data_IF_746089804675
#
_entry.id   IF_746089804675
#
_cell.length_a   1.000
_cell.length_b   1.000
_cell.length_c   1.000
_cell.angle_alpha   90.00
_cell.angle_beta   90.00
_cell.angle_gamma   90.00
#
_symmetry.space_group_name_H-M   'P 1'
#
loop_
_entity.id
_entity.type
_entity.pdbx_description
1 polymer ?
#
# COMPACT_ATOMS: atom_id res chain seq x y z
N UNK A 1 12.98 2.38 14.39
CA UNK A 1 12.30 1.51 13.63
C UNK A 1 11.73 2.48 12.43
N UNK A 2 11.91 1.60 11.03
CA UNK A 2 11.56 2.46 9.67
C UNK A 2 10.56 1.87 8.77
N UNK A 3 9.20 2.58 9.20
CA UNK A 3 7.84 1.97 8.77
C UNK A 3 7.54 2.56 7.64
N UNK A 4 6.73 1.99 6.61
CA UNK A 4 6.29 2.54 5.75
C UNK A 4 4.60 2.54 5.38
N UNK A 5 3.95 3.68 5.48
CA UNK A 5 2.62 3.60 5.81
C UNK A 5 1.87 3.35 4.80
N UNK A 6 1.12 2.32 4.37
CA UNK A 6 0.32 2.23 3.62
C UNK A 6 -1.40 1.97 3.97
N UNK A 7 -1.90 2.65 2.97
CA UNK A 7 -3.78 2.76 3.17
C UNK A 7 -4.29 2.14 1.82
N UNK A 8 -5.24 1.30 2.26
CA UNK A 8 -5.98 0.60 1.15
C UNK A 8 -7.31 1.08 1.02
N UNK A 9 -7.86 1.58 -0.17
CA UNK A 9 -9.02 2.22 -0.63
C UNK A 9 -9.74 1.47 -1.87
N UNK A 10 -10.73 0.94 -1.28
CA UNK A 10 -11.82 0.52 -2.63
C UNK A 10 -13.08 1.41 -3.22
N UNK A 11 -13.31 1.75 -4.46
CA UNK A 11 -14.01 3.18 -5.02
C UNK A 11 -14.87 1.99 -5.96
N UNK A 12 -16.05 1.38 -5.74
CA UNK A 12 -16.99 0.65 -6.25
C UNK A 12 -17.92 1.34 -6.90
N UNK A 13 -18.06 1.27 -8.62
CA UNK A 13 -18.79 1.88 -9.42
C UNK A 13 -20.26 0.79 -9.64
N UNK A 14 -20.21 -0.17 -8.92
CA UNK A 14 -21.13 -1.03 -9.19
C UNK A 14 -21.15 -2.06 -8.15
N UNK A 15 -22.43 -2.14 -7.17
CA UNK A 15 -22.80 -2.58 -5.94
C UNK A 15 -22.35 -4.59 -6.10
N UNK A 16 -22.86 -4.87 -7.38
CA UNK A 16 -22.37 -6.21 -7.45
C UNK A 16 -21.04 -6.60 -6.98
N UNK A 17 -20.14 -5.79 -7.50
CA UNK A 17 -18.39 -6.00 -7.60
C UNK A 17 -17.97 -5.31 -6.01
N UNK A 18 -19.15 -4.41 -5.20
CA UNK A 18 -18.18 -3.65 -3.96
C UNK A 18 -17.88 -5.22 -2.97
N UNK A 19 -18.52 -5.57 -2.71
CA UNK A 19 -18.07 -6.98 -1.62
C UNK A 19 -16.54 -7.81 -2.43
N UNK A 20 -16.45 -8.06 -3.70
CA UNK A 20 -15.23 -8.33 -3.93
C UNK A 20 -13.69 -7.36 -3.38
N UNK A 21 -14.25 -6.60 -4.36
CA UNK A 21 -13.22 -5.06 -3.69
C UNK A 21 -12.82 -4.42 -2.57
N UNK A 22 -13.76 -5.22 -1.41
CA UNK A 22 -13.75 -5.09 -0.30
C UNK A 22 -12.66 -6.07 0.31
N UNK A 23 -13.36 -7.41 -0.21
CA UNK A 23 -12.66 -8.17 0.67
C UNK A 23 -10.94 -8.27 -0.16
N UNK A 24 -10.29 -7.94 -1.22
CA UNK A 24 -9.24 -7.63 -1.84
C UNK A 24 -8.64 -6.70 -0.87
N UNK A 25 -9.57 -5.41 -0.37
CA UNK A 25 -8.90 -4.32 0.36
C UNK A 25 -8.21 -4.76 1.79
N UNK A 26 -9.59 -5.96 2.19
CA UNK A 26 -9.48 -6.45 3.82
C UNK A 26 -8.21 -7.01 3.22
N UNK A 27 -8.03 -8.33 2.68
CA UNK A 27 -6.98 -9.22 2.15
C UNK A 27 -5.86 -8.26 2.40
N UNK A 28 -5.27 -7.20 1.34
CA UNK A 28 -4.33 -6.03 1.60
C UNK A 28 -3.97 -5.96 2.58
N UNK A 29 -4.78 -4.97 3.92
CA UNK A 29 -4.82 -4.86 5.06
C UNK A 29 -4.46 -5.89 6.15
N UNK A 30 -4.67 -6.96 5.83
CA UNK A 30 -3.64 -8.22 6.45
C UNK A 30 -2.62 -8.30 6.52
N UNK A 31 -2.39 -8.32 5.18
CA UNK A 31 -1.25 -8.58 4.48
C UNK A 31 -0.01 -7.68 5.75
N UNK A 32 -0.35 -6.15 5.33
CA UNK A 32 0.53 -4.99 5.67
C UNK A 32 0.27 -5.12 7.51
N UNK A 33 -0.49 -5.54 8.18
CA UNK A 33 -0.59 -6.07 9.26
C UNK A 33 0.49 -7.23 9.78
N UNK A 34 0.48 -8.02 9.28
CA UNK A 34 1.17 -9.17 9.61
C UNK A 34 2.70 -8.64 8.85
N UNK A 35 2.62 -8.11 8.62
CA UNK A 35 4.42 -7.87 8.33
C UNK A 35 4.93 -6.41 9.36
N UNK A 36 6.15 -6.19 9.76
CA UNK A 36 7.04 -5.66 10.48
C UNK A 36 7.54 -4.53 9.82
N UNK A 37 7.37 -4.50 8.56
CA UNK A 37 8.28 -3.56 7.61
C UNK A 37 6.99 -2.80 7.30
N UNK A 38 5.85 -2.52 7.51
CA UNK A 38 4.37 -1.94 7.14
C UNK A 38 3.87 -1.42 8.19
N UNK A 39 3.06 -0.33 8.03
CA UNK A 39 1.87 -0.06 9.00
C UNK A 39 0.92 0.52 8.39
N UNK A 40 -0.27 -0.05 8.70
CA UNK A 40 -1.74 0.27 8.55
C UNK A 40 -2.17 1.56 8.80
N UNK A 41 -2.37 2.67 7.26
CA UNK A 41 -2.77 3.56 8.08
C UNK A 41 -4.15 3.63 8.01
N UNK A 42 -4.51 3.31 9.35
CA UNK A 42 -5.69 3.89 9.70
C UNK A 42 -5.85 4.97 11.11
N UNK A 43 -6.88 5.50 11.38
CA UNK A 43 -7.46 6.75 11.73
C UNK A 43 -6.45 6.97 12.93
N UNK A 44 -5.07 8.43 12.33
CA UNK A 44 -4.14 8.87 13.26
C UNK A 44 -4.10 9.22 14.58
N UNK A 45 -3.92 7.80 14.95
CA UNK A 45 -3.37 7.82 16.53
C UNK A 45 -2.53 7.39 17.33
N UNK A 46 -1.32 6.94 16.54
CA UNK A 46 0.03 6.19 16.71
C UNK A 46 0.86 6.34 15.14
N UNK A 47 2.24 6.42 15.38
CA UNK A 47 3.19 6.29 14.94
C UNK A 47 3.34 7.54 13.56
N UNK A 48 4.38 8.71 13.78
CA UNK A 48 4.37 9.28 12.18
C UNK A 48 5.96 8.50 11.58
N UNK A 49 5.68 7.86 10.51
CA UNK A 49 6.86 7.31 9.75
C UNK A 49 7.55 8.20 8.83
N UNK A 50 8.75 8.43 8.59
CA UNK A 50 9.38 9.08 8.16
C UNK A 50 9.57 9.35 6.61
N UNK A 51 8.63 10.50 6.56
CA UNK A 51 7.83 10.90 4.78
C UNK A 51 8.73 10.58 3.60
N UNK A 52 10.42 10.91 4.10
CA UNK A 52 11.20 10.52 2.87
C UNK A 52 11.59 9.22 2.68
N UNK A 53 11.23 8.27 3.34
CA UNK A 53 11.27 6.57 2.74
C UNK A 53 9.98 6.17 2.15
N UNK A 54 9.01 6.77 2.46
CA UNK A 54 7.57 6.27 1.62
C UNK A 54 7.83 6.87 0.49
N UNK A 55 8.36 8.70 0.27
CA UNK A 55 8.18 8.55 -1.06
C UNK A 55 9.33 8.44 -1.99
N UNK A 56 10.90 7.91 -0.75
CA UNK A 56 11.42 6.98 -2.05
C UNK A 56 11.06 5.97 -2.38
N UNK A 57 10.24 5.24 -1.86
CA UNK A 57 9.48 3.98 -1.92
C UNK A 57 8.43 3.93 -3.40
N UNK A 58 7.42 5.21 -3.16
CA UNK A 58 6.33 5.73 -3.62
C UNK A 58 7.12 5.80 -5.56
N UNK A 59 8.16 6.49 -5.20
CA UNK A 59 8.68 6.75 -6.79
C UNK A 59 9.72 5.28 -7.31
N UNK A 60 10.12 4.21 -6.71
CA UNK A 60 10.22 3.13 -6.87
C UNK A 60 9.34 2.21 -7.27
N UNK A 61 8.33 2.15 -6.77
CA UNK A 61 7.14 1.27 -7.07
C UNK A 61 6.44 1.69 -8.59
N UNK A 62 6.59 3.57 -8.81
CA UNK A 62 5.86 3.73 -9.89
C UNK A 62 6.68 3.76 -11.07
N UNK A 63 7.77 3.35 -10.75
CA UNK A 63 8.78 3.72 -11.64
C UNK A 63 9.19 2.16 -12.34
N UNK A 64 8.64 0.72 -11.30
CA UNK A 64 8.99 -0.27 -11.67
C UNK A 64 8.09 -0.99 -12.47
N UNK A 65 6.87 0.15 -12.74
CA UNK A 65 5.75 -0.11 -13.57
C UNK A 65 4.94 -1.62 -13.39
N UNK A 66 5.55 -2.65 -12.45
CA UNK A 66 4.94 -3.68 -12.02
C UNK A 66 3.24 -3.47 -11.75
N UNK A 67 3.17 -2.75 -10.27
CA UNK A 67 1.98 -2.10 -9.91
C UNK A 67 2.11 -0.01 -9.56
N UNK A 68 0.75 0.32 -9.15
CA UNK A 68 1.10 2.19 -9.03
C UNK A 68 0.01 2.07 -8.05
N UNK A 69 0.70 2.92 -7.26
CA UNK A 69 0.08 3.56 -5.94
C UNK A 69 0.28 5.03 -5.97
N UNK A 70 -0.49 5.17 -5.34
CA UNK A 70 -0.73 7.06 -4.98
C UNK A 70 -0.33 7.27 -3.71
N UNK A 71 0.77 8.22 -3.97
CA UNK A 71 1.05 9.00 -2.96
C UNK A 71 0.19 9.80 -2.33
N UNK A 72 -0.13 10.31 -0.83
CA UNK A 72 -0.51 10.93 -0.33
C UNK A 72 0.00 11.62 0.77
N UNK A 73 -0.55 12.61 1.05
CA UNK A 73 -0.32 13.48 2.33
C UNK A 73 -1.68 14.31 3.38
N UNK A 74 -1.60 13.76 4.74
CA UNK A 74 -2.44 14.62 5.19
C UNK A 74 -1.40 14.76 6.61
N UNK A 75 -1.79 16.13 7.21
CA UNK A 75 -1.11 16.78 8.60
C UNK A 75 0.36 16.24 8.48
N UNK A 76 1.02 16.21 7.11
CA UNK A 76 2.63 16.49 7.29
C UNK A 76 2.87 15.22 7.09
N UNK A 77 2.21 13.72 7.18
CA UNK A 77 2.46 12.54 6.96
C UNK A 77 2.53 11.92 5.83
N UNK A 78 3.43 11.28 5.23
CA UNK A 78 3.24 10.72 3.98
C UNK A 78 3.19 9.25 4.03
N UNK A 79 2.27 9.04 3.08
CA UNK A 79 1.63 7.72 2.89
C UNK A 79 1.08 6.77 1.64
N UNK A 80 1.19 5.61 1.27
CA UNK A 80 0.76 5.25 -0.23
C UNK A 80 -0.74 4.46 0.17
N UNK A 81 -1.29 4.86 -0.94
CA UNK A 81 -2.89 4.48 -1.47
C UNK A 81 -2.84 3.21 -2.88
N UNK A 82 -3.40 2.09 -2.21
CA UNK A 82 -3.42 1.03 -3.04
C UNK A 82 -5.00 1.42 -3.66
N UNK A 83 -5.35 1.74 -4.91
CA UNK A 83 -6.96 2.23 -4.75
C UNK A 83 -7.26 0.66 -5.56
N UNK A 84 -8.12 -0.17 -5.20
CA UNK A 84 -8.82 -1.07 -5.70
C UNK A 84 -9.75 -0.99 -6.62
N UNK A 85 -9.98 -0.47 -7.65
CA UNK A 85 -10.89 0.05 -9.24
C UNK A 85 -11.30 -0.88 -9.67
N UNK A 86 -10.57 -1.90 -10.46
CA UNK A 86 -10.90 -3.26 -11.23
C UNK A 86 -11.67 -4.14 -10.86
N UNK A 87 -12.57 -5.06 -11.46
CA UNK A 87 -13.19 -5.87 -11.32
C UNK A 87 -12.44 -7.19 -11.96
N UNK A 88 -11.47 -6.96 -12.83
CA UNK A 88 -10.73 -7.71 -13.25
C UNK A 88 -9.09 -8.06 -11.76
N UNK A 89 -9.74 -7.40 -10.96
CA UNK A 89 -8.76 -8.04 -10.00
C UNK A 89 -8.79 -8.68 -9.34
N UNK A 90 -7.85 -9.53 -8.76
CA UNK A 90 -7.61 -10.88 -7.32
C UNK A 90 -7.25 -10.90 -6.33
N UNK A 91 -7.11 -12.29 -5.91
CA UNK A 91 -6.66 -12.08 -4.65
C UNK A 91 -4.91 -12.40 -4.69
N UNK A 92 -4.70 -12.86 -5.88
CA UNK A 92 -3.36 -12.74 -6.59
C UNK A 92 -2.64 -12.01 -6.51
N UNK A 93 -3.79 -11.01 -7.59
CA UNK A 93 -2.98 -9.18 -7.92
C UNK A 93 -2.81 -8.68 -6.40
N UNK A 94 -3.23 -8.80 -5.51
CA UNK A 94 -3.36 -8.12 -4.21
C UNK A 94 -1.99 -8.73 -3.84
N UNK A 95 -1.91 -10.03 -3.24
CA UNK A 95 -0.61 -10.50 -3.14
C UNK A 95 0.58 -10.22 -3.62
N UNK A 96 0.45 -10.11 -5.16
CA UNK A 96 1.34 -9.91 -6.11
C UNK A 96 1.88 -8.07 -5.69
N UNK A 97 0.89 -7.21 -5.66
CA UNK A 97 1.26 -5.67 -5.36
C UNK A 97 2.23 -5.62 -3.54
N UNK A 98 1.73 -6.18 -2.88
CA UNK A 98 2.23 -6.21 -1.48
C UNK A 98 3.64 -7.03 -1.51
N UNK A 99 4.13 -8.17 -2.68
CA UNK A 99 5.60 -8.78 -2.33
C UNK A 99 6.33 -7.74 -3.50
N UNK A 100 6.02 -7.41 -4.46
CA UNK A 100 6.59 -5.96 -5.12
C UNK A 100 7.23 -4.63 -3.99
N UNK A 101 6.20 -4.27 -3.42
CA UNK A 101 6.60 -3.38 -2.15
C UNK A 101 7.48 -3.99 -1.34
N UNK A 102 7.26 -4.96 -1.04
CA UNK A 102 8.45 -5.98 -0.09
C UNK A 102 10.14 -5.97 -0.65
N UNK A 103 9.69 -6.60 -1.99
CA UNK A 103 11.05 -6.46 -3.01
C UNK A 103 11.47 -5.27 -2.88
N UNK A 104 10.82 -4.03 -3.33
CA UNK A 104 11.40 -2.77 -3.05
C UNK A 104 12.04 -2.10 -1.74
N UNK A 105 11.26 -2.19 -1.29
CA UNK A 105 11.68 -2.13 0.45
C UNK A 105 12.88 -2.80 0.84
N UNK A 106 13.32 -3.98 0.17
CA UNK A 106 14.52 -4.71 0.75
C UNK A 106 15.19 -4.20 -0.24
N UNK A 107 15.29 -4.17 -1.73
CA UNK A 107 16.41 -3.69 -2.56
C UNK A 107 16.90 -1.94 -1.88
N UNK A 108 15.73 -1.12 -1.42
CA UNK A 108 16.31 0.27 -0.79
C UNK A 108 16.89 0.01 0.67
N UNK A 109 16.68 -1.01 1.52
CA UNK A 109 17.58 -0.83 2.46
C UNK A 109 18.83 -1.84 1.98
N UNK A 110 18.92 -2.53 0.50
CA UNK A 110 19.81 -3.34 0.86
C UNK A 110 21.27 -2.20 -0.38
N UNK A 111 20.83 -1.02 -0.21
CA UNK A 111 21.83 -0.23 -0.85
C UNK A 111 22.36 0.74 -0.33
N UNK A 112 21.87 0.90 1.23
CA UNK A 112 22.21 1.89 2.29
C UNK A 112 23.25 1.38 3.08
#
# INVERSE_FOLDING_TARGET
MRQVDLKCEFESCHPDYADLQNKQAVLFAKLIADDDDFELFVPQHLGLSTNQENETLCNAINDDRRIHLVPSKVHGTFFLRLAVCSQLTTDEDVKFAFNVCKELIQKQRSTL
#
